data_IF_108976015700
#
_entry.id   IF_108976015700
#
_cell.length_a   1.000
_cell.length_b   1.000
_cell.length_c   1.000
_cell.angle_alpha   90.00
_cell.angle_beta   90.00
_cell.angle_gamma   90.00
#
_symmetry.space_group_name_H-M   'P 1'
#
loop_
_entity.id
_entity.type
_entity.pdbx_description
1 polymer ?
#
# COMPACT_ATOMS: atom_id res chain seq x y z
N UNK A 1 -5.13 -21.47 -14.02
CA UNK A 1 -4.67 -20.08 -13.54
C UNK A 1 -4.74 -19.00 -14.90
N UNK A 2 -4.63 -19.57 -15.61
CA UNK A 2 -4.98 -18.77 -17.09
C UNK A 2 -6.43 -17.83 -17.15
N UNK A 3 -7.00 -18.33 -16.26
CA UNK A 3 -8.73 -17.74 -16.96
C UNK A 3 -8.60 -16.66 -15.53
N UNK A 4 -7.80 -16.59 -14.54
CA UNK A 4 -7.73 -15.19 -13.64
C UNK A 4 -7.30 -14.48 -14.14
N UNK A 5 -6.41 -14.12 -14.90
CA UNK A 5 -5.81 -12.64 -14.93
C UNK A 5 -6.44 -12.26 -16.28
N UNK A 6 -7.18 -13.07 -17.25
CA UNK A 6 -8.21 -12.92 -18.66
C UNK A 6 -9.12 -12.50 -17.80
N UNK A 7 -9.94 -12.44 -16.49
CA UNK A 7 -11.35 -11.81 -16.92
C UNK A 7 -11.40 -10.32 -16.70
N UNK A 8 -10.34 -10.15 -15.72
CA UNK A 8 -10.35 -8.62 -14.99
C UNK A 8 -9.33 -7.49 -15.45
N UNK A 9 -8.83 -8.06 -16.45
CA UNK A 9 -8.11 -6.81 -16.88
C UNK A 9 -8.26 -6.20 -18.62
N UNK A 10 -8.83 -7.22 -19.56
CA UNK A 10 -8.94 -7.07 -20.74
C UNK A 10 -7.84 -7.51 -21.35
N UNK A 11 -6.80 -7.62 -20.93
CA UNK A 11 -5.22 -7.87 -21.64
C UNK A 11 -6.03 -9.31 -21.81
N UNK A 12 -5.09 -9.67 -23.60
CA UNK A 12 -4.83 -10.80 -23.84
C UNK A 12 -3.67 -12.04 -23.00
N UNK A 13 -4.76 -12.78 -22.76
CA UNK A 13 -4.39 -14.26 -22.24
C UNK A 13 -2.95 -14.45 -22.49
N UNK A 14 -1.99 -14.13 -21.40
CA UNK A 14 -0.31 -14.63 -21.24
C UNK A 14 -0.18 -15.85 -21.86
N UNK A 15 0.44 -16.23 -22.89
CA UNK A 15 0.32 -17.69 -23.04
C UNK A 15 2.69 -17.97 -23.28
N UNK A 16 2.56 -18.70 -22.06
CA UNK A 16 3.60 -18.90 -21.46
C UNK A 16 4.10 -20.92 -22.33
N UNK A 17 5.39 -20.71 -23.15
CA UNK A 17 5.64 -22.20 -23.44
C UNK A 17 6.05 -22.59 -22.06
N UNK A 18 6.67 -24.13 -22.03
CA UNK A 18 7.04 -25.00 -20.91
C UNK A 18 8.15 -24.15 -20.48
N UNK A 19 8.97 -23.87 -20.74
CA UNK A 19 10.42 -23.02 -20.48
C UNK A 19 10.38 -21.32 -20.45
N UNK A 20 9.09 -21.22 -20.37
CA UNK A 20 9.46 -19.19 -20.49
C UNK A 20 8.80 -19.13 -19.14
N UNK A 21 9.13 -17.91 -18.37
CA UNK A 21 8.36 -17.00 -17.81
C UNK A 21 8.13 -15.72 -17.99
N UNK A 22 7.14 -15.30 -17.53
CA UNK A 22 6.83 -13.64 -17.70
C UNK A 22 7.16 -12.92 -16.00
N UNK A 23 7.74 -11.92 -15.99
CA UNK A 23 7.95 -11.30 -15.26
C UNK A 23 6.59 -10.28 -14.69
N UNK A 24 6.47 -10.17 -13.14
CA UNK A 24 5.21 -9.55 -12.62
C UNK A 24 6.35 -8.48 -11.76
N UNK A 25 6.23 -7.17 -11.79
CA UNK A 25 6.37 -6.12 -10.87
C UNK A 25 5.10 -5.23 -10.53
N UNK A 26 4.54 -5.66 -9.38
CA UNK A 26 3.36 -4.38 -8.98
C UNK A 26 4.08 -2.66 -9.16
N UNK A 27 2.63 -2.22 -9.52
CA UNK A 27 2.71 -0.84 -9.65
C UNK A 27 3.49 0.04 -8.99
N UNK A 28 2.95 -0.43 -7.52
CA UNK A 28 3.64 0.45 -6.62
C UNK A 28 5.18 0.52 -6.16
N UNK A 29 5.57 -0.31 -6.47
CA UNK A 29 7.51 -0.95 -6.63
C UNK A 29 7.92 -0.37 -7.86
N UNK A 30 7.46 -0.17 -9.02
CA UNK A 30 8.23 0.07 -9.88
C UNK A 30 7.86 1.69 -10.47
N UNK A 31 8.52 1.82 -11.39
CA UNK A 31 8.45 3.59 -12.23
C UNK A 31 8.50 3.57 -13.51
N UNK A 32 7.64 3.98 -14.38
CA UNK A 32 7.87 3.84 -15.97
C UNK A 32 9.06 3.78 -16.49
N UNK A 33 10.18 4.60 -15.91
CA UNK A 33 11.35 4.19 -16.11
C UNK A 33 12.13 3.08 -15.92
N UNK A 34 11.81 2.33 -14.64
CA UNK A 34 12.62 1.05 -14.46
C UNK A 34 11.49 -0.03 -15.54
N UNK A 35 10.10 -0.02 -16.09
CA UNK A 35 9.66 -0.94 -16.22
C UNK A 35 9.89 -0.56 -18.10
N UNK A 36 10.50 0.39 -18.46
CA UNK A 36 11.22 0.57 -19.59
C UNK A 36 12.61 0.08 -20.00
N UNK A 37 12.83 0.14 -18.88
CA UNK A 37 14.58 -0.58 -18.76
C UNK A 37 14.52 -1.85 -18.72
N UNK A 38 13.43 -2.90 -17.82
CA UNK A 38 12.78 -3.84 -17.78
C UNK A 38 12.52 -4.71 -19.02
N UNK A 39 11.63 -3.67 -19.93
CA UNK A 39 11.45 -4.24 -21.29
C UNK A 39 12.38 -4.02 -22.07
N UNK A 40 13.30 -3.12 -22.06
CA UNK A 40 14.59 -3.28 -22.53
C UNK A 40 15.29 -4.50 -22.40
N UNK A 41 15.25 -5.19 -21.47
CA UNK A 41 16.07 -6.08 -21.18
C UNK A 41 15.07 -7.47 -21.44
N UNK A 42 14.33 -7.34 -21.30
CA UNK A 42 13.05 -8.79 -22.06
C UNK A 42 13.23 -9.28 -22.93
N UNK A 43 13.32 -8.14 -23.75
CA UNK A 43 13.56 -7.98 -25.49
C UNK A 43 14.29 -9.04 -25.71
N UNK A 44 15.44 -9.00 -25.08
CA UNK A 44 16.43 -10.19 -25.47
C UNK A 44 16.19 -11.32 -24.92
N UNK A 45 15.06 -11.55 -24.36
CA UNK A 45 14.56 -13.18 -24.10
C UNK A 45 16.16 -13.86 -23.00
N UNK A 46 16.48 -12.60 -21.63
CA UNK A 46 17.81 -13.07 -21.31
C UNK A 46 16.67 -15.00 -20.75
N UNK A 47 18.16 -15.69 -20.19
CA UNK A 47 17.97 -17.16 -19.46
C UNK A 47 18.39 -16.48 -17.80
N UNK A 48 17.42 -17.26 -17.23
CA UNK A 48 17.41 -17.23 -15.73
C UNK A 48 17.65 -18.61 -15.19
N UNK A 49 18.79 -19.65 -14.20
CA UNK A 49 18.49 -20.01 -14.01
C UNK A 49 17.74 -20.69 -12.55
N UNK A 50 16.71 -21.30 -12.91
CA UNK A 50 15.52 -22.06 -12.01
C UNK A 50 16.06 -23.38 -11.09
N UNK A 51 16.53 -23.77 -10.31
CA UNK A 51 16.70 -24.59 -9.49
C UNK A 51 17.22 -25.55 -10.96
N UNK A 52 18.44 -25.20 -11.26
CA UNK A 52 19.45 -25.28 -12.15
C UNK A 52 19.06 -25.66 -13.53
N UNK A 53 17.44 -25.29 -13.79
CA UNK A 53 17.07 -25.13 -14.98
C UNK A 53 16.94 -24.02 -15.80
N UNK A 54 17.42 -23.78 -16.65
CA UNK A 54 16.92 -22.65 -17.32
C UNK A 54 16.31 -22.04 -18.46
N UNK A 55 15.72 -21.32 -17.92
CA UNK A 55 13.71 -20.43 -18.46
C UNK A 55 14.38 -19.63 -19.10
N UNK A 56 13.76 -19.26 -19.78
CA UNK A 56 13.72 -17.79 -20.86
C UNK A 56 12.68 -16.81 -19.91
N UNK A 57 12.94 -15.82 -19.93
CA UNK A 57 12.06 -14.42 -19.44
C UNK A 57 11.68 -13.93 -21.05
N UNK A 58 10.59 -13.91 -21.06
CA UNK A 58 9.64 -13.71 -22.61
C UNK A 58 8.75 -12.50 -21.55
N UNK A 59 8.15 -12.15 -23.07
CA UNK A 59 7.02 -10.69 -22.87
C UNK A 59 7.18 -9.08 -22.54
N UNK A 60 6.76 -8.37 -22.11
CA UNK A 60 6.66 -7.60 -21.50
C UNK A 60 6.59 -7.79 -19.84
N UNK A 61 6.94 -6.41 -18.94
CA UNK A 61 6.56 -6.49 -17.70
C UNK A 61 5.15 -6.54 -17.39
N UNK A 62 4.49 -7.33 -16.37
CA UNK A 62 3.21 -8.00 -15.94
C UNK A 62 3.19 -6.74 -14.80
N UNK A 63 2.04 -5.89 -14.93
CA UNK A 63 2.23 -5.32 -13.98
C UNK A 63 0.29 -5.46 -13.23
N UNK A 64 -0.48 -5.99 -13.66
CA UNK A 64 -1.60 -6.21 -13.04
C UNK A 64 -1.91 -7.00 -12.09
N UNK A 65 -2.54 -6.23 -10.74
CA UNK A 65 -2.63 -6.61 -9.41
C UNK A 65 -3.16 -8.16 -9.52
N UNK A 66 -2.02 -9.08 -9.12
CA UNK A 66 -2.73 -10.78 -8.93
C UNK A 66 -3.64 -11.21 -7.70
N UNK A 67 -2.82 -10.42 -7.11
CA UNK A 67 -4.12 -10.51 -5.36
C UNK A 67 -3.69 -8.73 -4.90
N UNK A 68 -5.14 -8.65 -4.79
CA UNK A 68 -5.81 -7.58 -4.54
C UNK A 68 -5.80 -7.46 -2.59
N UNK A 69 -5.16 -8.78 -1.97
CA UNK A 69 -5.10 -8.89 -0.20
C UNK A 69 -3.63 -7.61 0.07
N UNK A 70 -3.99 -6.93 0.55
CA UNK A 70 -2.70 -5.69 0.99
C UNK A 70 -1.76 -6.59 2.13
N UNK A 71 -2.07 -7.23 2.33
CA UNK A 71 -1.05 -8.38 3.22
C UNK A 71 -0.08 -9.26 3.29
N UNK A 72 -0.44 -9.25 1.29
CA UNK A 72 0.59 -9.93 0.38
C UNK A 72 1.39 -8.71 -0.68
N UNK A 73 2.61 -8.35 -0.31
CA UNK A 73 2.89 -7.56 -0.79
C UNK A 73 3.88 -8.54 -1.74
N UNK A 74 3.51 -8.96 -3.40
CA UNK A 74 4.18 -9.12 -4.15
C UNK A 74 5.45 -8.04 -5.11
N UNK A 75 6.44 -7.37 -4.73
CA UNK A 75 6.75 -6.44 -5.58
C UNK A 75 7.63 -6.74 -6.72
N UNK A 76 7.95 -8.11 -6.63
CA UNK A 76 8.61 -9.50 -8.25
C UNK A 76 8.13 -10.69 -7.65
N UNK A 77 7.22 -11.21 -8.66
CA UNK A 77 7.37 -12.46 -9.24
C UNK A 77 7.77 -13.04 -10.36
N UNK A 78 7.84 -13.99 -10.51
CA UNK A 78 7.97 -14.50 -11.77
C UNK A 78 6.32 -15.71 -11.94
N UNK A 79 5.73 -15.50 -13.10
CA UNK A 79 4.46 -16.15 -13.41
C UNK A 79 5.05 -17.24 -14.45
N UNK A 80 4.89 -18.59 -14.27
CA UNK A 80 5.25 -19.85 -14.61
C UNK A 80 4.07 -20.70 -15.55
N UNK A 81 4.25 -21.26 -16.42
CA UNK A 81 3.11 -22.03 -16.79
C UNK A 81 2.88 -23.19 -15.73
N UNK A 82 1.41 -23.87 -15.87
CA UNK A 82 0.93 -24.32 -14.40
C UNK A 82 1.88 -25.87 -14.43
N UNK A 83 2.67 -26.46 -15.50
CA UNK A 83 3.16 -27.69 -14.97
C UNK A 83 4.70 -27.24 -14.10
N UNK A 84 5.22 -26.26 -14.90
CA UNK A 84 6.42 -25.71 -14.35
C UNK A 84 6.38 -24.99 -12.96
N UNK A 85 5.11 -24.58 -12.65
CA UNK A 85 5.05 -24.04 -10.90
C UNK A 85 4.83 -24.98 -10.56
N UNK A 86 3.65 -26.26 -10.22
CA UNK A 86 3.48 -27.17 -9.79
C UNK A 86 5.29 -28.11 -9.27
N UNK A 87 6.03 -28.19 -10.64
CA UNK A 87 7.13 -28.78 -10.07
C UNK A 87 7.89 -28.13 -9.24
N UNK A 88 8.18 -26.67 -9.42
CA UNK A 88 9.17 -25.95 -8.48
C UNK A 88 8.56 -25.71 -7.02
N UNK A 89 7.31 -25.32 -7.01
CA UNK A 89 6.06 -25.27 -5.98
C UNK A 89 6.64 -26.55 -4.86
N UNK A 90 6.82 -27.64 -5.52
CA UNK A 90 6.67 -29.12 -4.25
C UNK A 90 5.31 -29.09 -3.96
N UNK A 91 4.32 -29.00 -4.26
CA UNK A 91 2.94 -28.64 -3.69
C UNK A 91 2.82 -27.85 -2.16
N UNK A 92 4.02 -26.72 -2.26
CA UNK A 92 3.44 -25.68 -1.40
C UNK A 92 3.37 -24.66 -1.76
N UNK A 93 1.97 -24.38 -1.96
CA UNK A 93 1.27 -23.15 -2.87
C UNK A 93 -0.22 -23.04 -2.15
N UNK A 94 -0.25 -21.39 -1.89
CA UNK A 94 -1.43 -21.13 -1.65
C UNK A 94 -2.46 -20.55 -2.88
N UNK A 95 -4.13 -20.82 -2.88
CA UNK A 95 -4.57 -20.52 -3.94
C UNK A 95 -5.61 -19.30 -3.67
N UNK A 96 -5.65 -18.36 -4.81
CA UNK A 96 -6.14 -17.16 -4.47
C UNK A 96 -7.19 -17.24 -5.55
N UNK A 97 -8.38 -16.67 -5.41
CA UNK A 97 -9.96 -16.76 -6.16
C UNK A 97 -9.96 -14.73 -6.31
N UNK A 98 -9.63 -14.49 -7.56
CA UNK A 98 -10.27 -12.67 -7.17
C UNK A 98 -11.41 -12.34 -7.90
N UNK A 99 -12.84 -12.05 -7.06
CA UNK A 99 -13.96 -12.14 -7.57
C UNK A 99 -14.27 -10.58 -7.74
N UNK A 100 -14.87 -10.26 -9.03
CA UNK A 100 -15.35 -8.71 -8.94
C UNK A 100 -16.79 -8.76 -9.21
N UNK A 101 -18.15 -8.12 -8.61
CA UNK A 101 -18.95 -7.76 -8.68
C UNK A 101 -19.57 -7.39 -9.81
N UNK A 102 -20.51 -8.35 -10.44
CA UNK A 102 -21.21 -7.90 -12.06
C UNK A 102 -22.53 -6.84 -11.08
N UNK A 103 -22.59 -6.03 -12.54
CA UNK A 103 -23.64 -5.18 -12.47
C UNK A 103 -25.10 -5.78 -12.32
N UNK A 104 -25.51 -6.88 -12.74
CA UNK A 104 -25.99 -7.60 -12.09
C UNK A 104 -26.70 -8.14 -10.51
N UNK A 105 -25.44 -8.21 -9.91
CA UNK A 105 -25.50 -8.26 -8.40
C UNK A 105 -25.99 -7.19 -7.87
N UNK A 106 -25.45 -6.36 -8.25
CA UNK A 106 -25.54 -5.01 -7.90
C UNK A 106 -27.17 -4.87 -7.58
N UNK A 107 -28.25 -5.34 -8.49
CA UNK A 107 -29.58 -5.38 -8.67
C UNK A 107 -30.53 -4.30 -8.14
N UNK A 108 -29.39 -2.48 -8.73
CA UNK A 108 -30.32 -1.13 -8.00
C UNK A 108 -29.86 -0.94 -6.98
N UNK A 109 -29.21 -1.82 -5.78
CA UNK A 109 -28.77 -1.80 -4.54
C UNK A 109 -27.91 -0.86 -3.93
N UNK A 110 -26.97 -0.29 -3.26
CA UNK A 110 -26.23 0.77 -3.16
C UNK A 110 -24.68 -0.64 -3.45
N UNK A 111 -23.74 -0.15 -3.79
CA UNK A 111 -22.34 -0.75 -3.73
C UNK A 111 -22.21 -1.39 -2.30
N UNK A 112 -22.24 -0.44 -1.51
CA UNK A 112 -22.21 -0.84 0.13
C UNK A 112 -23.36 -2.25 0.69
N UNK A 113 -24.55 -1.71 0.07
CA UNK A 113 -25.48 -3.25 0.55
C UNK A 113 -24.93 -4.11 0.15
N UNK A 114 -24.72 -4.20 -1.16
CA UNK A 114 -24.37 -5.51 -1.98
C UNK A 114 -23.18 -6.36 -1.79
N UNK A 115 -21.68 -5.30 -0.89
CA UNK A 115 -20.98 -6.05 -0.39
C UNK A 115 -21.01 -6.62 1.47
N UNK A 116 -22.04 -5.99 1.74
CA UNK A 116 -22.13 -6.44 3.18
C UNK A 116 -22.77 -7.49 3.16
N UNK A 117 -24.03 -7.40 1.56
CA UNK A 117 -24.60 -8.88 1.79
C UNK A 117 -23.73 -10.06 1.59
N UNK A 118 -22.27 -9.61 0.82
CA UNK A 118 -21.57 -10.60 -0.01
C UNK A 118 -20.88 -11.14 1.43
N UNK A 119 -20.51 -10.18 1.95
CA UNK A 119 -19.33 -10.12 3.51
C UNK A 119 -20.32 -11.38 4.28
N UNK A 120 -21.66 -11.17 4.75
CA UNK A 120 -22.22 -11.94 5.72
C UNK A 120 -22.32 -13.54 5.06
N UNK A 121 -22.43 -13.37 3.30
CA UNK A 121 -22.43 -15.18 3.07
C UNK A 121 -21.18 -15.13 3.00
N UNK A 122 -20.11 -14.75 3.06
CA UNK A 122 -19.11 -15.57 2.75
C UNK A 122 -18.44 -16.02 4.12
N UNK A 123 -18.96 -15.00 5.47
CA UNK A 123 -18.60 -15.39 6.58
C UNK A 123 -19.16 -16.74 6.65
N UNK A 124 -20.49 -17.01 6.63
CA UNK A 124 -21.01 -18.20 6.47
C UNK A 124 -20.58 -19.31 5.97
N UNK A 125 -19.71 -19.23 5.00
CA UNK A 125 -18.68 -20.19 4.38
C UNK A 125 -17.26 -20.31 5.19
N UNK A 126 -17.21 -19.69 6.17
CA UNK A 126 -16.14 -20.17 6.76
C UNK A 126 -14.94 -19.83 5.85
N UNK A 127 -14.67 -19.36 4.41
CA UNK A 127 -13.67 -19.16 3.72
C UNK A 127 -12.93 -17.58 4.02
N UNK A 128 -11.62 -17.81 4.23
CA UNK A 128 -10.97 -16.73 4.38
C UNK A 128 -10.99 -15.48 2.88
N UNK A 129 -11.27 -14.71 3.21
CA UNK A 129 -11.77 -13.70 2.28
C UNK A 129 -11.45 -12.14 2.62
N UNK A 130 -11.22 -11.30 1.84
CA UNK A 130 -10.75 -9.82 1.96
C UNK A 130 -11.77 -9.44 0.93
N UNK A 131 -12.31 -8.23 1.07
CA UNK A 131 -13.16 -7.25 0.63
C UNK A 131 -12.56 -5.80 0.36
N UNK A 132 -12.65 -5.55 -0.36
CA UNK A 132 -12.49 -3.60 -1.14
C UNK A 132 -12.71 -3.14 0.32
N UNK A 133 -13.82 -3.48 0.39
CA UNK A 133 -14.59 -2.55 1.58
C UNK A 133 -14.17 -2.54 2.67
N UNK A 134 -13.36 -3.94 3.82
CA UNK A 134 -12.58 -4.27 4.38
C UNK A 134 -11.03 -3.38 3.99
N UNK A 135 -10.41 -3.49 3.34
CA UNK A 135 -9.45 -2.78 3.09
C UNK A 135 -9.68 -1.19 3.29
N UNK A 136 -10.77 -0.33 2.80
CA UNK A 136 -10.85 0.60 2.73
C UNK A 136 -11.07 1.23 4.31
N UNK A 137 -12.24 0.00 4.96
CA UNK A 137 -12.07 0.37 6.38
C UNK A 137 -10.81 0.89 7.38
N UNK A 138 -10.36 -0.56 7.44
CA UNK A 138 -8.98 -0.68 7.50
C UNK A 138 -8.27 0.41 7.41
N UNK A 139 -7.78 1.01 6.26
CA UNK A 139 -7.33 2.19 5.60
C UNK A 139 -8.06 3.50 6.18
N UNK A 140 -9.37 3.68 6.13
CA UNK A 140 -9.71 5.04 6.69
C UNK A 140 -9.91 5.14 8.38
N UNK A 141 -9.79 3.60 8.86
CA UNK A 141 -9.56 3.81 10.59
C UNK A 141 -8.24 4.14 10.91
N UNK A 142 -6.92 3.91 10.51
CA UNK A 142 -5.48 4.38 10.02
C UNK A 142 -5.63 5.63 9.84
N UNK A 143 -5.93 5.85 8.93
CA UNK A 143 -5.84 7.86 8.86
C UNK A 143 -6.53 8.75 9.83
N UNK A 144 -7.78 8.25 10.35
CA UNK A 144 -8.54 9.17 11.42
C UNK A 144 -7.41 8.64 12.45
N UNK A 145 -7.30 7.73 13.30
CA UNK A 145 -6.52 7.40 14.04
C UNK A 145 -4.77 8.06 14.28
N UNK A 146 -4.27 8.26 12.99
CA UNK A 146 -3.05 8.71 12.62
C UNK A 146 -3.12 10.66 12.76
N UNK A 147 -4.34 10.96 12.13
CA UNK A 147 -4.65 12.24 12.06
C UNK A 147 -5.48 12.60 13.56
N UNK A 148 -5.86 12.00 14.56
CA UNK A 148 -6.32 12.52 16.24
C UNK A 148 -4.87 12.37 16.86
N UNK A 149 -3.73 11.73 16.49
CA UNK A 149 -2.53 11.60 17.26
C UNK A 149 -1.95 12.83 16.38
N UNK A 150 -1.81 13.51 15.43
CA UNK A 150 -0.75 14.91 15.24
C UNK A 150 -1.69 15.86 15.55
N UNK A 151 -3.40 15.86 15.82
CA UNK A 151 -3.75 16.56 16.49
C UNK A 151 -3.44 16.91 17.97
N UNK A 152 -3.84 15.75 18.44
CA UNK A 152 -2.84 15.59 19.74
C UNK A 152 -1.83 16.46 19.90
N UNK A 153 -0.79 15.64 19.50
CA UNK A 153 0.48 16.28 19.68
C UNK A 153 0.74 17.84 19.28
N UNK A 154 0.47 18.32 17.96
CA UNK A 154 -0.04 19.39 17.61
C UNK A 154 -0.43 20.57 18.87
N UNK A 155 -1.45 20.09 19.83
CA UNK A 155 -1.97 20.99 20.83
C UNK A 155 -1.28 20.80 22.04
N UNK A 156 -0.22 19.67 22.19
CA UNK A 156 0.73 19.81 23.62
C UNK A 156 1.88 20.16 23.45
N UNK A 157 2.17 20.57 21.95
CA UNK A 157 3.12 21.53 21.69
C UNK A 157 2.83 22.99 21.21
N UNK A 158 1.60 23.52 21.26
CA UNK A 158 1.31 24.67 21.49
C UNK A 158 1.09 25.15 23.08
N UNK A 159 0.80 24.54 23.77
CA UNK A 159 0.64 24.42 25.44
C UNK A 159 2.16 24.51 25.81
N UNK A 160 2.84 23.54 25.37
CA UNK A 160 4.34 23.45 25.89
C UNK A 160 5.05 25.23 25.57
N UNK A 161 4.74 25.77 24.20
CA UNK A 161 5.65 26.48 23.59
C UNK A 161 4.71 27.96 24.26
N UNK A 162 3.88 28.13 24.34
CA UNK A 162 2.73 29.19 24.64
C UNK A 162 3.43 29.45 26.32
N UNK A 163 3.65 28.06 27.10
CA UNK A 163 4.47 28.14 28.61
C UNK A 163 5.54 28.88 28.47
N UNK A 164 6.55 28.27 27.80
CA UNK A 164 7.79 28.86 27.45
C UNK A 164 7.88 29.98 27.27
N UNK A 165 7.14 30.66 26.54
CA UNK A 165 7.18 32.16 25.89
C UNK A 165 5.95 32.84 27.06
N UNK A 166 5.63 32.25 28.18
CA UNK A 166 4.98 33.41 29.14
C UNK A 166 6.02 32.90 30.22
N UNK A 167 6.74 31.90 30.28
CA UNK A 167 8.37 32.25 31.62
C UNK A 167 8.98 33.22 30.82
N UNK A 168 9.37 33.01 29.29
CA UNK A 168 10.36 34.23 29.11
C UNK A 168 10.20 35.70 29.40
N UNK A 169 8.38 35.77 29.00
CA UNK A 169 7.75 36.96 29.12
C UNK A 169 8.32 37.88 30.32
N UNK A 170 7.94 36.83 31.57
CA UNK A 170 7.89 36.93 32.72
C UNK A 170 8.86 37.47 33.28
N UNK A 171 10.09 36.63 33.04
CA UNK A 171 11.75 36.74 33.09
C UNK A 171 12.31 38.38 32.75
N UNK A 172 11.58 38.69 31.41
CA UNK A 172 12.27 39.43 30.75
C UNK A 172 11.20 40.95 31.70
N UNK A 173 10.20 41.07 32.32
CA UNK A 173 9.71 41.78 32.84
C UNK A 173 10.72 42.13 34.52
N UNK A 174 10.91 40.78 34.77
CA UNK A 174 11.71 41.24 35.88
C UNK A 174 13.18 41.77 36.21
N UNK A 175 13.71 41.47 35.23
CA UNK A 175 15.19 41.75 34.68
C UNK A 175 14.95 43.53 34.64
N UNK A 176 14.22 43.91 33.76
CA UNK A 176 13.35 45.60 33.41
C UNK A 176 12.68 46.18 34.34
N UNK A 177 12.06 45.70 35.48
CA UNK A 177 11.56 46.41 36.50
C UNK A 177 12.80 46.35 37.58
N UNK A 178 14.07 45.40 37.38
CA UNK A 178 15.31 45.88 38.14
C UNK A 178 16.19 46.89 38.22
N UNK A 179 16.23 46.80 36.63
CA UNK A 179 16.72 48.12 35.78
C UNK A 179 16.25 49.35 35.79
N UNK A 180 14.69 49.59 36.44
CA UNK A 180 14.13 50.83 36.74
C UNK A 180 14.38 51.05 37.80
N UNK A 181 14.26 50.39 38.97
CA UNK A 181 14.63 50.49 40.18
C UNK A 181 16.12 51.14 40.57
N UNK A 182 17.06 50.36 39.69
CA UNK A 182 18.32 50.63 39.88
C UNK A 182 18.46 52.56 39.51
N UNK A 183 18.04 52.36 38.13
CA UNK A 183 17.99 54.03 37.39
C UNK A 183 17.34 54.70 38.46
N UNK A 184 16.01 54.76 39.04
CA UNK A 184 15.68 55.76 39.71
C UNK A 184 16.41 55.85 41.18
N UNK A 185 17.18 55.61 41.76
CA UNK A 185 18.02 55.15 42.93
C UNK A 185 19.06 55.65 42.40
N UNK A 186 19.91 56.25 41.43
CA UNK A 186 21.06 57.20 40.48
C UNK A 186 20.62 58.10 40.28
N UNK A 187 19.10 58.60 40.62
CA UNK A 187 18.48 60.07 40.42
C UNK A 187 18.09 60.32 39.27
N UNK A 188 17.87 59.23 38.21
CA UNK A 188 16.67 59.51 36.97
C UNK A 188 15.58 59.94 37.32
N UNK A 189 15.09 61.06 37.13
CA UNK A 189 13.36 61.60 37.26
C UNK A 189 12.82 61.32 35.71
N UNK A 190 12.12 61.15 36.29
CA UNK A 190 10.77 61.12 35.09
C UNK A 190 11.11 61.78 33.54
#
# INVERSE_FOLDING_TARGET
SEMCIRDRSGNPALQLGEKEAAVYIDTEFTTASRTAMLNQVLAGHPKVELDGSPIHLTGEVQSVNLVTDRSITLSFALILPDEAFLYYSQGMYDTYVNAVLSEQALNGNSLMTAYLDLNEKLDETGIEYESYLQNMGRQLFYTIASSYITLYLAIVFLVVANTIVGVQFLMSQQKTGRRYQTLIRLGATY
#
